data_IF_779243138579
#
_entry.id   IF_779243138579
#
_cell.length_a   1.000
_cell.length_b   1.000
_cell.length_c   1.000
_cell.angle_alpha   90.00
_cell.angle_beta   90.00
_cell.angle_gamma   90.00
#
_symmetry.space_group_name_H-M   'P 1'
#
loop_
_entity.id
_entity.type
_entity.pdbx_description
1 polymer ?
#
# COMPACT_ATOMS: atom_id res chain seq x y z
N UNK A 1 -41.74 24.66 -21.45
CA UNK A 1 -42.63 24.90 -20.52
C UNK A 1 -41.91 24.06 -19.54
N UNK A 2 -41.94 24.23 -17.94
CA UNK A 2 -41.12 23.61 -17.07
C UNK A 2 -42.14 23.37 -15.99
N UNK A 3 -41.92 22.41 -15.23
CA UNK A 3 -42.92 22.10 -13.88
C UNK A 3 -43.01 22.76 -12.83
N UNK A 4 -43.40 23.36 -12.22
CA UNK A 4 -43.92 23.53 -11.17
C UNK A 4 -44.67 23.86 -10.11
N UNK A 5 -45.33 24.36 -8.76
CA UNK A 5 -46.31 24.20 -7.95
C UNK A 5 -46.89 25.45 -7.86
N UNK A 6 -47.71 25.58 -7.22
CA UNK A 6 -48.87 26.91 -7.38
C UNK A 6 -49.69 26.94 -6.19
N UNK A 7 -50.09 27.97 -5.22
CA UNK A 7 -50.19 27.84 -4.24
C UNK A 7 -51.95 28.66 -4.50
N UNK A 8 -53.25 29.07 -4.07
CA UNK A 8 -54.84 29.68 -3.93
C UNK A 8 -54.64 29.96 -2.80
N UNK A 9 -54.72 31.27 -2.30
CA UNK A 9 -54.93 31.91 -0.99
C UNK A 9 -56.53 33.12 -1.44
N UNK A 10 -56.88 33.02 -0.45
CA UNK A 10 -58.14 34.16 -0.42
C UNK A 10 -58.01 35.58 -0.13
N UNK A 11 -58.26 36.32 -0.93
CA UNK A 11 -58.03 37.84 -0.91
C UNK A 11 -58.46 38.48 0.12
N UNK A 12 -58.05 39.08 1.21
CA UNK A 12 -58.58 40.15 1.94
C UNK A 12 -57.37 39.47 3.29
N UNK A 13 -57.77 38.09 3.79
CA UNK A 13 -57.45 37.35 4.71
C UNK A 13 -55.72 36.36 4.64
N UNK A 14 -55.46 35.93 3.43
CA UNK A 14 -54.80 35.41 2.95
C UNK A 14 -54.72 33.65 3.18
N UNK A 15 -55.99 33.19 3.76
CA UNK A 15 -56.46 31.82 3.80
C UNK A 15 -56.20 30.68 2.78
N UNK A 16 -54.95 30.02 3.04
CA UNK A 16 -55.32 29.03 1.98
C UNK A 16 -56.25 27.95 1.18
N UNK A 17 -56.55 28.01 0.16
CA UNK A 17 -58.05 27.41 -0.59
C UNK A 17 -57.23 25.87 -1.01
N UNK A 18 -57.16 24.86 -0.38
CA UNK A 18 -56.99 23.31 -0.24
C UNK A 18 -57.96 22.61 -1.15
N UNK A 19 -58.78 22.95 -1.34
CA UNK A 19 -60.01 22.23 -2.22
C UNK A 19 -60.11 22.73 -3.58
N UNK A 20 -59.17 23.95 -3.92
CA UNK A 20 -59.57 24.48 -4.87
C UNK A 20 -58.17 24.30 -6.38
N UNK A 21 -58.22 24.01 -7.31
CA UNK A 21 -57.17 23.74 -8.21
C UNK A 21 -57.30 24.51 -9.66
N UNK A 22 -56.45 24.32 -10.15
CA UNK A 22 -56.58 25.13 -11.41
C UNK A 22 -56.20 24.26 -12.63
N UNK A 23 -56.34 24.48 -13.57
CA UNK A 23 -56.18 23.84 -14.73
C UNK A 23 -55.56 24.72 -16.20
N UNK A 24 -55.01 24.12 -17.07
CA UNK A 24 -54.38 24.76 -17.79
C UNK A 24 -53.28 26.13 -17.92
N UNK A 25 -52.96 25.93 -16.60
CA UNK A 25 -51.19 27.01 -16.56
C UNK A 25 -50.33 26.26 -16.89
N UNK A 26 -49.78 26.93 -17.56
CA UNK A 26 -48.16 26.87 -17.83
C UNK A 26 -47.32 27.74 -17.15
N UNK A 27 -46.44 27.27 -16.94
CA UNK A 27 -44.62 27.84 -16.14
C UNK A 27 -43.84 28.43 -17.67
N UNK A 28 -43.03 29.11 -17.88
CA UNK A 28 -42.74 29.82 -18.96
C UNK A 28 -41.77 30.59 -18.30
N UNK A 29 -40.08 30.38 -18.48
CA UNK A 29 -39.17 31.53 -19.01
C UNK A 29 -38.95 32.89 -19.80
N UNK A 30 -38.52 33.30 -18.96
CA UNK A 30 -38.77 34.61 -19.79
C UNK A 30 -37.60 34.70 -21.02
N UNK A 31 -36.59 33.54 -20.49
CA UNK A 31 -35.40 33.75 -21.42
C UNK A 31 -35.09 31.81 -21.67
N UNK A 32 -34.24 31.29 -22.81
CA UNK A 32 -33.90 30.08 -23.23
C UNK A 32 -32.37 29.79 -23.26
N UNK A 33 -31.92 31.03 -22.57
CA UNK A 33 -30.43 30.57 -22.24
C UNK A 33 -30.15 29.91 -20.71
N UNK A 34 -29.40 29.38 -20.56
CA UNK A 34 -28.96 28.86 -19.17
C UNK A 34 -28.40 30.55 -18.09
N UNK A 35 -29.10 30.14 -17.01
CA UNK A 35 -28.51 30.75 -16.21
C UNK A 35 -29.59 30.55 -14.52
N UNK A 36 -28.99 31.60 -13.65
CA UNK A 36 -29.76 31.35 -12.23
C UNK A 36 -30.57 32.28 -11.84
N UNK A 37 -31.72 32.04 -11.34
CA UNK A 37 -32.78 33.29 -10.66
C UNK A 37 -33.25 33.83 -12.12
N UNK A 38 -33.53 33.04 -12.58
CA UNK A 38 -34.21 33.51 -14.32
C UNK A 38 -35.96 33.61 -13.24
N UNK A 39 -36.40 34.55 -14.61
CA UNK A 39 -38.08 34.88 -13.85
C UNK A 39 -38.61 33.88 -14.96
N UNK A 40 -39.63 33.25 -14.24
CA UNK A 40 -40.81 32.54 -14.58
C UNK A 40 -42.26 32.66 -14.49
N UNK A 41 -42.73 33.33 -15.67
CA UNK A 41 -44.31 33.25 -15.55
C UNK A 41 -45.31 32.29 -15.91
N UNK A 42 -46.02 32.37 -14.85
CA UNK A 42 -47.39 31.15 -14.79
C UNK A 42 -48.45 31.74 -15.42
N UNK A 43 -49.18 31.45 -16.05
CA UNK A 43 -49.99 31.89 -16.83
C UNK A 43 -50.92 31.10 -17.88
N UNK A 44 -52.52 31.61 -17.97
CA UNK A 44 -53.41 30.87 -18.92
C UNK A 44 -53.37 29.71 -18.16
N UNK A 45 -53.38 29.88 -16.79
CA UNK A 45 -54.63 29.44 -15.59
C UNK A 45 -55.98 29.27 -15.17
N UNK A 46 -57.01 28.34 -15.19
CA UNK A 46 -58.41 29.15 -14.77
C UNK A 46 -58.55 27.95 -13.14
N UNK A 47 -59.64 28.35 -12.89
CA UNK A 47 -60.33 27.62 -11.81
C UNK A 47 -60.93 26.51 -12.45
N UNK A 48 -60.42 25.08 -11.84
CA UNK A 48 -61.39 23.85 -12.52
C UNK A 48 -62.73 24.11 -12.01
N UNK A 49 -63.60 23.63 -13.20
CA UNK A 49 -65.00 24.33 -13.43
C UNK A 49 -66.10 23.56 -12.38
N UNK A 50 -65.68 22.16 -12.43
CA UNK A 50 -66.48 21.55 -11.26
C UNK A 50 -66.39 21.61 -10.00
N UNK A 51 -65.38 22.52 -9.62
CA UNK A 51 -64.41 23.28 -8.37
C UNK A 51 -65.61 24.81 -8.38
N UNK A 52 -66.02 25.20 -9.05
CA UNK A 52 -66.39 26.60 -9.22
C UNK A 52 -67.90 26.64 -9.89
N UNK A 53 -68.63 25.92 -9.95
CA UNK A 53 -70.03 25.90 -10.68
C UNK A 53 -70.90 26.84 -10.69
N UNK A 54 -70.92 27.19 -9.36
CA UNK A 54 -71.62 28.75 -8.63
C UNK A 54 -70.85 29.99 -9.21
N UNK A 55 -69.80 29.90 -9.98
CA UNK A 55 -68.71 31.10 -9.74
C UNK A 55 -68.35 31.92 -8.71
N UNK A 56 -68.40 30.89 -7.52
CA UNK A 56 -68.06 31.70 -6.25
C UNK A 56 -66.84 32.33 -6.15
N UNK A 57 -65.82 31.93 -6.69
CA UNK A 57 -64.64 32.34 -6.68
C UNK A 57 -63.89 32.63 -8.53
N UNK A 58 -63.16 34.09 -8.38
CA UNK A 58 -62.52 35.18 -9.27
C UNK A 58 -61.33 34.74 -9.03
N UNK A 59 -60.89 34.79 -10.23
CA UNK A 59 -59.31 35.11 -10.08
C UNK A 59 -58.37 36.59 -10.33
N UNK A 60 -58.20 37.15 -9.44
CA UNK A 60 -57.81 38.44 -9.38
C UNK A 60 -56.66 38.37 -10.09
N UNK A 61 -55.50 37.62 -10.16
CA UNK A 61 -54.22 37.65 -10.96
C UNK A 61 -54.36 36.62 -12.23
N UNK A 62 -53.87 37.13 -13.53
CA UNK A 62 -54.03 36.38 -14.78
C UNK A 62 -52.84 35.96 -14.82
N UNK A 63 -51.38 36.37 -14.03
CA UNK A 63 -50.24 35.80 -13.99
C UNK A 63 -49.75 36.08 -12.71
N UNK A 64 -49.03 34.99 -12.48
CA UNK A 64 -48.00 35.14 -11.10
C UNK A 64 -46.14 34.80 -11.97
N UNK A 65 -45.46 35.08 -10.91
CA UNK A 65 -44.05 35.32 -11.33
C UNK A 65 -43.62 34.62 -10.09
N UNK A 66 -42.08 33.83 -10.77
CA UNK A 66 -41.36 33.39 -9.60
C UNK A 66 -40.07 33.33 -10.48
N UNK A 67 -39.22 32.44 -9.51
CA UNK A 67 -37.72 32.33 -10.33
C UNK A 67 -37.77 30.70 -10.11
N UNK A 68 -36.79 30.37 -11.45
CA UNK A 68 -35.76 28.81 -11.43
C UNK A 68 -34.77 28.99 -12.16
N UNK A 69 -34.06 27.85 -12.79
CA UNK A 69 -32.69 28.42 -13.44
C UNK A 69 -32.60 27.25 -14.65
N UNK A 70 -31.95 27.73 -15.61
CA UNK A 70 -31.90 27.26 -16.91
C UNK A 70 -30.64 26.00 -16.82
N UNK A 71 -30.18 25.08 -16.27
CA UNK A 71 -28.69 24.55 -16.53
C UNK A 71 -28.23 23.84 -18.09
N UNK A 72 -26.87 24.23 -18.01
CA UNK A 72 -26.39 24.16 -19.24
C UNK A 72 -26.53 22.27 -18.89
N UNK A 73 -26.70 21.31 -20.30
CA UNK A 73 -26.35 19.93 -20.06
C UNK A 73 -25.38 19.78 -19.28
N UNK A 74 -25.22 18.78 -18.95
CA UNK A 74 -23.54 17.78 -18.60
C UNK A 74 -23.10 17.26 -19.51
N UNK A 75 -21.80 17.27 -19.95
CA UNK A 75 -21.20 16.72 -21.17
C UNK A 75 -20.51 15.62 -20.62
N UNK A 76 -21.65 14.57 -20.37
CA UNK A 76 -21.11 13.46 -19.93
C UNK A 76 -20.08 12.33 -20.78
N UNK A 77 -20.02 12.39 -21.65
CA UNK A 77 -19.30 11.89 -22.84
C UNK A 77 -17.70 12.41 -22.98
N UNK A 78 -17.96 13.46 -22.45
CA UNK A 78 -16.49 14.51 -22.86
C UNK A 78 -15.62 13.96 -21.46
N UNK A 79 -16.87 14.44 -20.10
CA UNK A 79 -15.80 14.25 -19.37
C UNK A 79 -15.60 12.68 -18.94
N UNK A 80 -16.46 11.95 -19.51
CA UNK A 80 -15.61 10.16 -19.25
C UNK A 80 -14.46 9.84 -20.35
N UNK A 81 -14.87 10.74 -21.43
CA UNK A 81 -13.29 10.62 -22.65
C UNK A 81 -11.84 11.08 -22.14
N UNK A 82 -11.82 12.04 -21.05
CA UNK A 82 -11.03 12.54 -20.46
C UNK A 82 -10.74 12.28 -19.02
N UNK A 83 -11.67 11.37 -18.04
CA UNK A 83 -11.13 10.47 -17.42
C UNK A 83 -10.59 9.41 -17.63
N UNK A 84 -10.50 8.82 -19.03
CA UNK A 84 -10.08 7.45 -19.28
C UNK A 84 -8.43 7.09 -19.27
N UNK A 85 -7.93 8.70 -19.55
CA UNK A 85 -6.64 8.71 -19.31
C UNK A 85 -6.01 8.45 -17.76
N UNK A 86 -6.64 9.34 -16.96
CA UNK A 86 -6.28 9.26 -15.72
C UNK A 86 -6.64 7.98 -14.85
N UNK A 87 -8.03 6.93 -15.42
CA UNK A 87 -8.13 5.68 -14.76
C UNK A 87 -7.21 4.68 -15.92
N UNK A 88 -6.31 4.77 -16.45
CA UNK A 88 -5.46 4.04 -17.00
C UNK A 88 -4.03 4.33 -16.61
N UNK A 89 -4.13 5.08 -15.57
CA UNK A 89 -3.23 5.53 -15.39
C UNK A 89 -2.27 4.55 -14.00
N UNK A 90 -1.53 5.59 -13.27
CA UNK A 90 -0.52 4.69 -12.11
C UNK A 90 -0.13 5.46 -11.22
N UNK A 91 0.44 4.90 -10.20
CA UNK A 91 1.12 5.69 -9.20
C UNK A 91 1.99 4.70 -7.92
N UNK A 92 3.39 5.32 -7.99
CA UNK A 92 4.53 4.78 -7.34
C UNK A 92 4.33 5.51 -5.62
N UNK A 93 4.27 4.74 -4.77
CA UNK A 93 4.07 5.10 -3.00
C UNK A 93 5.31 3.99 -2.45
N UNK A 94 5.45 4.82 -1.29
CA UNK A 94 6.36 3.81 -0.06
C UNK A 94 4.81 3.05 0.54
N UNK A 95 5.09 2.02 1.29
CA UNK A 95 4.84 1.56 2.05
C UNK A 95 4.20 2.11 3.64
N UNK A 96 5.30 2.82 3.73
CA UNK A 96 5.22 3.67 4.75
C UNK A 96 3.78 4.38 4.98
N UNK A 97 3.24 4.93 4.22
CA UNK A 97 2.02 5.61 3.85
C UNK A 97 0.88 4.39 4.08
N UNK A 98 1.19 3.14 4.45
CA UNK A 98 0.22 1.86 4.12
C UNK A 98 -0.05 1.67 5.93
N UNK A 99 0.66 2.36 6.52
CA UNK A 99 0.44 1.66 8.40
C UNK A 99 -0.90 2.13 8.64
N UNK A 100 -1.12 0.86 9.47
CA UNK A 100 -1.18 -0.08 10.08
C UNK A 100 -0.85 -1.45 8.33
N UNK A 101 -0.39 -2.09 8.74
CA UNK A 101 -0.23 -3.54 7.88
C UNK A 101 -1.60 -4.55 7.44
N UNK A 102 -1.90 -4.74 8.99
CA UNK A 102 -3.33 -5.38 8.50
C UNK A 102 -4.18 -4.70 7.47
N UNK A 103 -4.11 -3.65 7.23
CA UNK A 103 -5.00 -2.81 6.24
C UNK A 103 -5.13 -2.31 4.78
N UNK A 104 -3.34 -2.97 4.45
CA UNK A 104 -2.83 -2.71 3.18
C UNK A 104 -3.95 -2.39 2.43
N UNK A 105 -4.58 -3.62 2.28
CA UNK A 105 -5.23 -3.25 0.95
C UNK A 105 -6.27 -2.72 0.45
N UNK A 106 -6.88 -2.18 1.93
CA UNK A 106 -7.93 -0.87 1.86
C UNK A 106 -6.86 0.40 1.73
N UNK A 107 -5.73 0.86 2.23
CA UNK A 107 -4.86 1.58 2.35
C UNK A 107 -4.61 2.10 0.72
N UNK A 108 -4.36 1.05 0.06
CA UNK A 108 -4.13 0.78 -1.58
C UNK A 108 -5.31 1.38 -2.18
N UNK A 109 -5.93 0.87 -2.05
CA UNK A 109 -7.58 1.05 -2.41
C UNK A 109 -8.07 2.51 -2.03
N UNK A 110 -8.03 2.96 -0.94
CA UNK A 110 -8.06 4.34 -0.93
C UNK A 110 -7.58 5.72 -1.65
N UNK A 111 -5.76 4.89 -1.05
CA UNK A 111 -4.86 5.87 -2.04
C UNK A 111 -4.87 6.06 -3.87
N UNK A 112 -5.30 5.05 -4.29
CA UNK A 112 -5.74 5.22 -5.79
C UNK A 112 -7.00 5.87 -5.69
N UNK A 113 -8.29 5.80 -4.91
CA UNK A 113 -9.24 7.02 -5.13
C UNK A 113 -8.94 8.17 -4.95
N UNK A 114 -7.81 8.52 -3.86
CA UNK A 114 -6.85 9.70 -3.88
C UNK A 114 -6.66 10.44 -4.66
N UNK A 115 -5.33 9.95 -5.79
CA UNK A 115 -5.19 10.26 -6.36
C UNK A 115 -5.63 10.43 -7.57
N UNK A 116 -6.45 9.62 -8.11
CA UNK A 116 -7.30 9.63 -9.05
C UNK A 116 -7.44 11.61 -8.76
N UNK A 117 -8.97 11.19 -8.05
CA UNK A 117 -9.30 12.49 -7.31
C UNK A 117 -8.22 14.27 -7.47
N UNK A 118 -7.53 13.74 -7.04
CA UNK A 118 -6.29 15.13 -6.90
C UNK A 118 -6.22 15.28 -8.19
N UNK A 119 -5.90 14.16 -9.40
CA UNK A 119 -5.52 14.16 -11.02
C UNK A 119 -6.86 15.08 -11.17
N UNK A 120 -8.02 14.93 -10.85
CA UNK A 120 -9.31 15.67 -11.23
C UNK A 120 -9.32 17.19 -11.34
N UNK A 121 -9.28 17.03 -9.93
CA UNK A 121 -8.70 18.57 -9.24
C UNK A 121 -8.14 19.55 -9.83
N UNK A 122 -6.57 19.27 -10.31
CA UNK A 122 -5.91 19.25 -11.60
C UNK A 122 -6.05 19.84 -12.98
N UNK A 123 -6.91 18.93 -13.38
CA UNK A 123 -7.77 19.01 -14.76
C UNK A 123 -8.34 20.26 -14.87
N UNK A 124 -7.81 20.89 -16.16
CA UNK A 124 -8.18 22.34 -15.62
C UNK A 124 -10.23 22.06 -16.27
N UNK A 125 -10.75 21.22 -16.70
CA UNK A 125 -11.86 20.90 -17.18
C UNK A 125 -12.98 20.27 -16.65
N UNK A 126 -11.79 19.10 -15.88
CA UNK A 126 -12.75 18.05 -15.12
C UNK A 126 -12.68 18.29 -13.81
N UNK A 127 -12.17 19.67 -12.96
CA UNK A 127 -12.11 20.27 -12.07
C UNK A 127 -13.85 20.94 -11.30
N UNK A 128 -14.28 21.47 -12.93
CA UNK A 128 -15.39 21.76 -12.58
C UNK A 128 -16.89 21.00 -12.59
N UNK A 129 -16.72 20.07 -13.12
CA UNK A 129 -17.24 18.47 -12.34
C UNK A 129 -17.48 17.81 -11.72
N UNK A 130 -16.31 17.65 -10.71
CA UNK A 130 -15.72 16.91 -9.59
C UNK A 130 -16.62 16.28 -8.83
N UNK A 131 -17.55 17.66 -8.45
CA UNK A 131 -18.59 16.88 -7.14
C UNK A 131 -19.83 16.18 -7.94
N UNK A 132 -19.41 15.91 -9.66
CA UNK A 132 -20.83 15.08 -10.49
C UNK A 132 -20.18 13.70 -10.28
N UNK A 133 -18.55 13.44 -10.26
CA UNK A 133 -17.63 12.23 -10.05
C UNK A 133 -17.87 11.27 -9.59
N UNK A 134 -18.08 10.33 -9.11
CA UNK A 134 -17.94 9.47 -8.10
C UNK A 134 -16.80 8.31 -8.44
N UNK A 135 -15.88 8.00 -7.68
CA UNK A 135 -14.51 7.01 -8.11
C UNK A 135 -14.68 5.89 -7.04
N UNK A 136 -14.57 4.44 -7.40
CA UNK A 136 -14.28 3.38 -6.71
C UNK A 136 -13.26 2.94 -7.26
N UNK A 137 -12.48 1.73 -6.32
CA UNK A 137 -11.03 1.55 -6.76
C UNK A 137 -11.27 0.14 -6.24
N UNK A 138 -10.79 -0.96 -6.44
CA UNK A 138 -11.13 -2.23 -5.72
C UNK A 138 -9.77 -3.11 -6.23
N UNK A 139 -9.06 -3.91 -5.57
CA UNK A 139 -7.83 -4.80 -6.13
C UNK A 139 -8.27 -5.94 -6.93
N UNK A 140 -8.05 -5.86 -7.97
CA UNK A 140 -8.48 -7.00 -9.07
C UNK A 140 -7.28 -7.76 -8.72
N UNK A 141 -5.78 -7.61 -9.08
CA UNK A 141 -4.75 -8.80 -8.64
C UNK A 141 -3.29 -7.97 -8.05
N UNK A 142 -3.01 -8.96 -7.14
CA UNK A 142 -1.54 -8.75 -6.46
C UNK A 142 -0.55 -9.40 -7.36
N UNK A 143 0.20 -8.16 -8.18
CA UNK A 143 1.13 -8.86 -9.45
C UNK A 143 2.06 -9.43 -8.46
N UNK A 144 3.28 -9.84 -9.26
CA UNK A 144 4.70 -10.62 -8.97
C UNK A 144 5.49 -9.59 -7.86
N UNK A 145 5.74 -10.00 -6.72
CA UNK A 145 6.78 -8.99 -5.78
C UNK A 145 8.00 -9.03 -7.06
N UNK A 146 8.27 -7.19 -6.98
CA UNK A 146 9.73 -7.15 -7.66
C UNK A 146 10.44 -7.26 -6.57
N UNK A 147 11.76 -7.16 -6.76
CA UNK A 147 12.91 -6.97 -5.88
C UNK A 147 12.56 -5.70 -4.61
N UNK A 148 12.27 -4.69 -4.95
CA UNK A 148 12.39 -3.53 -4.11
C UNK A 148 10.51 -3.30 -4.10
N UNK A 149 9.89 -3.54 -4.87
CA UNK A 149 8.20 -3.03 -4.65
C UNK A 149 7.42 -4.36 -4.86
N UNK A 150 6.41 -4.22 -4.37
CA UNK A 150 5.11 -4.88 -4.87
C UNK A 150 4.07 -4.09 -5.91
N UNK A 151 3.68 -5.11 -6.64
CA UNK A 151 2.39 -4.28 -7.75
C UNK A 151 1.17 -4.69 -7.51
N UNK A 152 0.00 -3.74 -7.50
CA UNK A 152 -1.54 -4.16 -7.17
C UNK A 152 -1.63 -3.45 -8.35
N UNK A 153 -2.76 -4.20 -9.12
CA UNK A 153 -3.82 -4.21 -10.18
C UNK A 153 -4.84 -3.70 -9.80
N UNK A 154 -5.73 -2.62 -9.81
CA UNK A 154 -6.96 -2.24 -9.71
C UNK A 154 -7.91 -1.91 -10.58
N UNK A 155 -9.01 -2.84 -10.51
CA UNK A 155 -10.69 -2.27 -10.84
C UNK A 155 -10.60 -0.83 -10.56
N UNK A 156 -11.07 -0.06 -11.72
CA UNK A 156 -11.46 1.29 -10.98
C UNK A 156 -12.55 1.47 -11.77
N UNK A 157 -14.02 2.03 -11.11
CA UNK A 157 -15.35 2.37 -12.00
C UNK A 157 -15.31 4.15 -11.56
N UNK A 158 -15.72 4.63 -12.23
CA UNK A 158 -15.48 6.24 -12.33
C UNK A 158 -17.29 6.33 -12.66
N UNK A 159 -18.38 7.36 -12.04
CA UNK A 159 -19.78 7.84 -12.29
C UNK A 159 -19.69 8.66 -12.26
N UNK A 160 -20.52 9.47 -13.36
CA UNK A 160 -21.01 10.51 -13.53
C UNK A 160 -22.36 10.80 -13.26
N UNK A 161 -22.56 11.88 -12.96
CA UNK A 161 -24.23 11.76 -12.12
C UNK A 161 -24.45 13.26 -12.19
N UNK A 162 -25.65 13.20 -13.29
CA UNK A 162 -25.97 14.60 -13.83
C UNK A 162 -27.24 15.03 -12.97
N UNK A 163 -27.90 16.32 -13.27
CA UNK A 163 -28.25 17.03 -12.21
C UNK A 163 -29.65 16.55 -12.11
N UNK A 164 -30.60 15.59 -13.28
CA UNK A 164 -31.32 15.09 -14.10
C UNK A 164 -31.61 13.98 -13.18
N UNK A 165 -30.45 13.36 -12.51
CA UNK A 165 -30.31 11.86 -11.79
C UNK A 165 -29.52 10.84 -12.73
N UNK A 166 -29.41 11.29 -14.55
CA UNK A 166 -28.83 10.10 -15.26
C UNK A 166 -27.27 9.83 -15.04
N UNK A 167 -27.20 8.49 -14.89
CA UNK A 167 -25.17 8.09 -14.43
C UNK A 167 -24.93 7.41 -16.01
N UNK A 168 -23.96 8.01 -15.93
CA UNK A 168 -22.64 7.10 -16.93
C UNK A 168 -21.58 6.50 -15.97
N UNK A 169 -20.85 5.58 -16.93
CA UNK A 169 -20.26 5.27 -15.90
C UNK A 169 -19.28 4.80 -16.96
N UNK A 170 -17.91 4.35 -16.82
CA UNK A 170 -16.22 4.28 -17.19
C UNK A 170 -16.16 3.34 -16.47
N UNK A 171 -15.29 2.34 -17.11
CA UNK A 171 -14.24 1.71 -15.99
C UNK A 171 -13.18 1.56 -16.86
N UNK A 172 -11.85 0.73 -15.63
CA UNK A 172 -10.81 1.06 -16.34
C UNK A 172 -9.62 0.12 -14.92
N UNK A 173 -8.21 0.17 -15.62
CA UNK A 173 -7.40 -0.62 -14.81
C UNK A 173 -6.02 0.81 -14.35
N UNK A 174 -5.99 0.34 -13.01
CA UNK A 174 -4.86 1.58 -12.40
C UNK A 174 -3.68 0.43 -11.62
N UNK A 175 -2.83 1.28 -11.99
CA UNK A 175 -1.43 0.48 -11.55
C UNK A 175 -0.97 0.88 -10.23
N UNK A 176 -0.78 0.33 -8.74
CA UNK A 176 -0.42 1.17 -8.11
C UNK A 176 1.08 0.14 -7.83
N UNK A 177 2.52 0.80 -7.66
CA UNK A 177 3.67 0.29 -7.32
C UNK A 177 3.66 0.93 -5.93
N UNK A 178 4.38 0.04 -5.03
CA UNK A 178 4.24 -0.32 -3.36
C UNK A 178 5.90 -0.48 -3.00
N UNK A 179 6.72 0.41 -2.72
CA UNK A 179 7.77 0.63 -2.46
C UNK A 179 8.08 0.48 -1.02
N UNK A 180 9.31 -1.46 -1.35
CA UNK A 180 9.27 -1.81 0.38
C UNK A 180 10.47 -0.90 0.71
N UNK A 181 10.15 -1.38 2.43
CA UNK A 181 10.94 -0.21 3.56
C UNK A 181 11.92 -0.80 3.37
N UNK A 182 13.36 -0.14 3.98
CA UNK A 182 14.73 -0.93 4.07
C UNK A 182 14.80 -0.80 5.45
N UNK A 183 14.98 -1.94 6.50
CA UNK A 183 15.08 -2.24 7.68
C UNK A 183 16.66 -1.83 7.71
N UNK A 184 16.92 -1.13 8.89
CA UNK A 184 18.56 -0.96 9.64
C UNK A 184 18.83 -2.48 10.18
N UNK A 185 20.37 -2.33 9.99
CA UNK A 185 21.08 -3.63 11.36
C UNK A 185 21.12 -2.13 12.49
N UNK A 186 20.12 -3.04 13.89
CA UNK A 186 20.15 -2.26 15.00
C UNK A 186 21.80 -3.36 15.96
N UNK A 187 21.68 -4.36 15.60
CA UNK A 187 22.71 -5.05 16.49
C UNK A 187 23.37 -6.24 15.91
N UNK A 188 24.46 -6.30 15.50
CA UNK A 188 25.04 -7.85 14.94
C UNK A 188 24.74 -9.07 15.48
N UNK A 189 24.10 -10.29 14.99
CA UNK A 189 24.11 -11.59 15.97
C UNK A 189 25.43 -11.96 16.45
N UNK A 190 25.60 -13.08 17.06
CA UNK A 190 26.87 -13.32 18.10
C UNK A 190 27.45 -14.59 17.32
N UNK A 191 28.31 -15.15 16.98
CA UNK A 191 28.88 -16.42 16.81
C UNK A 191 29.53 -17.21 17.36
N UNK A 192 28.97 -18.43 17.36
CA UNK A 192 29.76 -19.75 18.38
C UNK A 192 31.47 -19.66 17.22
N UNK A 193 32.22 -20.41 17.96
CA UNK A 193 33.77 -20.75 17.52
C UNK A 193 33.46 -21.85 16.63
N UNK A 194 33.82 -21.78 15.49
CA UNK A 194 33.57 -23.07 14.54
C UNK A 194 34.79 -23.77 14.22
N UNK A 195 34.46 -25.04 14.31
CA UNK A 195 35.57 -26.03 14.16
C UNK A 195 36.24 -26.15 12.37
N UNK A 196 37.56 -26.39 12.96
CA UNK A 196 38.36 -26.55 11.39
C UNK A 196 37.49 -27.30 10.16
N UNK A 197 37.33 -27.02 8.63
CA UNK A 197 37.09 -27.61 7.96
C UNK A 197 35.39 -27.90 8.17
N UNK A 198 34.79 -27.14 9.21
CA UNK A 198 33.26 -27.17 9.16
C UNK A 198 32.48 -26.10 8.20
N UNK A 199 31.43 -26.50 7.86
CA UNK A 199 30.89 -25.41 6.64
C UNK A 199 30.47 -24.37 8.20
N UNK A 200 30.21 -23.35 7.15
CA UNK A 200 29.35 -22.19 7.99
C UNK A 200 28.27 -22.35 8.15
N UNK A 201 27.26 -23.28 8.26
CA UNK A 201 26.10 -23.68 8.23
C UNK A 201 26.22 -24.21 9.30
N UNK A 202 27.27 -24.85 10.09
CA UNK A 202 27.59 -25.02 11.50
C UNK A 202 27.87 -24.38 12.81
N UNK A 203 28.06 -22.77 11.75
CA UNK A 203 28.28 -21.54 12.73
C UNK A 203 26.91 -21.15 13.04
N UNK A 204 26.18 -21.16 14.18
CA UNK A 204 24.81 -20.34 14.86
C UNK A 204 24.97 -18.98 14.50
N UNK A 205 23.89 -18.29 14.21
CA UNK A 205 23.42 -17.09 14.54
C UNK A 205 22.96 -17.29 16.26
N UNK A 206 23.40 -16.19 16.69
CA UNK A 206 22.33 -15.80 18.20
C UNK A 206 22.31 -14.13 18.41
N UNK A 207 21.22 -14.24 18.64
CA UNK A 207 20.59 -12.66 18.74
C UNK A 207 20.79 -12.28 17.88
N UNK A 208 21.30 -10.35 17.80
CA UNK A 208 20.72 -9.51 16.40
C UNK A 208 19.69 -9.06 16.23
N UNK A 209 19.83 -7.58 15.89
CA UNK A 209 18.39 -7.10 15.95
C UNK A 209 18.34 -6.35 15.03
N UNK A 210 17.22 -6.18 14.02
CA UNK A 210 16.50 -5.46 12.80
C UNK A 210 15.57 -4.81 13.22
N UNK A 211 15.98 -3.13 12.99
CA UNK A 211 14.74 -2.43 13.24
C UNK A 211 14.82 -1.36 11.78
N UNK A 212 13.21 -0.48 11.75
CA UNK A 212 12.76 0.38 11.02
C UNK A 212 12.47 1.40 12.10
N UNK A 213 12.62 2.82 11.90
CA UNK A 213 11.93 3.32 12.67
C UNK A 213 11.83 3.68 14.11
N UNK A 214 12.79 2.47 14.51
CA UNK A 214 13.02 2.36 15.76
C UNK A 214 12.25 0.83 16.85
N UNK A 215 11.24 0.38 15.67
CA UNK A 215 10.53 -0.72 15.77
C UNK A 215 11.41 -2.11 15.07
N UNK A 216 11.04 -2.57 15.69
CA UNK A 216 12.01 -4.41 15.63
C UNK A 216 11.43 -5.14 14.52
N UNK A 217 12.01 -5.19 13.48
CA UNK A 217 11.75 -6.30 12.54
C UNK A 217 11.90 -7.65 12.58
N UNK A 218 10.65 -8.73 12.48
CA UNK A 218 10.66 -9.89 12.94
C UNK A 218 11.72 -10.79 11.68
N UNK A 219 11.95 -11.75 11.62
CA UNK A 219 12.67 -12.76 10.81
C UNK A 219 14.14 -13.16 11.17
N UNK A 220 14.80 -14.13 10.26
CA UNK A 220 15.79 -14.69 10.88
C UNK A 220 17.30 -14.28 9.65
N UNK A 221 17.76 -14.62 10.66
CA UNK A 221 19.50 -14.73 10.12
C UNK A 221 20.17 -15.78 9.13
N UNK A 222 20.39 -15.63 8.18
CA UNK A 222 21.17 -17.16 7.70
C UNK A 222 22.86 -16.48 7.30
N UNK A 223 23.78 -17.54 6.79
CA UNK A 223 24.91 -16.90 6.11
C UNK A 223 24.37 -17.18 4.20
N UNK A 224 24.51 -15.75 3.52
CA UNK A 224 24.79 -16.25 2.74
C UNK A 224 25.03 -16.62 1.21
N UNK A 225 26.25 -17.42 1.99
CA UNK A 225 26.75 -18.88 1.43
C UNK A 225 26.79 -20.07 2.45
N UNK A 226 26.38 -21.12 2.99
CA UNK A 226 26.25 -21.63 4.31
C UNK A 226 26.97 -22.90 4.22
N UNK A 227 27.63 -23.16 2.77
CA UNK A 227 28.21 -24.54 2.78
C UNK A 227 30.06 -24.37 2.67
N UNK A 228 30.61 -22.84 3.10
CA UNK A 228 31.48 -22.36 2.59
C UNK A 228 31.94 -23.06 3.69
N UNK A 229 33.51 -23.15 3.70
CA UNK A 229 34.34 -23.65 4.99
C UNK A 229 35.21 -22.63 5.06
N UNK A 230 35.56 -21.77 6.08
CA UNK A 230 36.26 -20.90 6.36
C UNK A 230 38.06 -21.56 6.50
N UNK A 231 38.96 -21.06 6.05
CA UNK A 231 40.14 -21.05 5.32
C UNK A 231 41.06 -21.61 6.59
N UNK A 232 40.45 -21.16 8.12
CA UNK A 232 41.77 -21.38 9.11
C UNK A 232 43.41 -21.06 8.95
N UNK A 233 43.66 -20.42 8.16
CA UNK A 233 45.07 -19.51 7.92
C UNK A 233 45.45 -18.38 8.45
N UNK A 234 46.58 -18.79 8.70
CA UNK A 234 47.19 -18.19 10.31
C UNK A 234 46.49 -18.20 11.70
N UNK A 235 47.09 -19.57 11.92
CA UNK A 235 47.29 -20.44 13.45
C UNK A 235 45.56 -20.75 13.89
N UNK A 236 44.79 -21.23 13.01
CA UNK A 236 43.31 -21.50 13.06
C UNK A 236 42.35 -20.04 13.39
N UNK A 237 43.21 -19.03 13.24
CA UNK A 237 41.89 -17.96 13.39
C UNK A 237 42.04 -16.92 12.16
N UNK A 238 40.74 -17.27 11.64
CA UNK A 238 40.36 -16.95 9.90
C UNK A 238 39.55 -15.97 10.90
N UNK A 239 39.89 -14.56 10.62
CA UNK A 239 38.90 -13.29 10.64
C UNK A 239 38.63 -12.65 9.72
N UNK A 240 38.66 -13.67 8.44
CA UNK A 240 37.39 -13.72 7.65
C UNK A 240 36.03 -13.02 8.22
N UNK A 241 35.89 -12.06 6.98
CA UNK A 241 34.39 -11.68 6.85
C UNK A 241 33.58 -12.79 5.88
N UNK A 242 32.26 -12.77 6.67
CA UNK A 242 31.33 -13.71 6.15
C UNK A 242 29.87 -13.08 5.51
N UNK A 243 29.18 -12.77 4.21
CA UNK A 243 27.79 -12.04 4.91
C UNK A 243 26.76 -12.97 5.10
N UNK A 244 26.13 -12.52 5.82
CA UNK A 244 24.56 -12.66 6.49
C UNK A 244 23.85 -11.72 5.73
N UNK A 245 22.80 -12.31 5.87
CA UNK A 245 21.28 -12.42 4.95
C UNK A 245 20.34 -12.41 6.24
N UNK A 246 19.63 -10.77 6.55
CA UNK A 246 18.57 -11.38 7.46
C UNK A 246 17.57 -11.23 6.45
N UNK A 247 16.23 -11.91 6.70
CA UNK A 247 15.08 -11.98 5.84
C UNK A 247 14.00 -12.20 6.66
N UNK A 248 13.27 -10.83 6.16
CA UNK A 248 12.08 -10.24 6.92
C UNK A 248 11.18 -11.75 7.07
N UNK A 249 10.08 -11.69 8.22
CA UNK A 249 9.05 -12.43 7.97
C UNK A 249 8.19 -11.71 7.13
N UNK A 250 7.65 -10.78 6.65
CA UNK A 250 7.03 -9.85 5.98
C UNK A 250 7.34 -9.29 4.67
N UNK A 251 8.17 -10.30 3.83
CA UNK A 251 9.02 -9.97 2.64
C UNK A 251 8.59 -9.24 1.63
N UNK A 252 6.92 -8.73 1.99
CA UNK A 252 5.76 -7.84 1.08
C UNK A 252 6.56 -6.41 1.14
N UNK A 253 6.41 -6.39 2.79
CA UNK A 253 7.35 -4.84 3.29
C UNK A 253 8.34 -4.62 3.08
N UNK A 254 9.04 -5.27 3.79
CA UNK A 254 10.72 -4.83 4.11
C UNK A 254 11.68 -5.62 3.11
N UNK A 255 12.51 -4.91 3.12
CA UNK A 255 13.63 -5.63 1.80
C UNK A 255 14.79 -6.49 2.75
N UNK A 256 15.32 -7.10 2.70
CA UNK A 256 16.62 -8.33 3.25
C UNK A 256 17.41 -7.44 3.71
N UNK A 257 18.20 -7.55 4.58
CA UNK A 257 19.38 -7.18 5.07
C UNK A 257 20.89 -7.48 4.80
N UNK A 258 21.55 -7.23 4.05
CA UNK A 258 23.36 -7.71 4.18
C UNK A 258 24.09 -7.06 4.78
N UNK A 259 24.82 -7.60 5.26
CA UNK A 259 26.05 -7.12 6.25
C UNK A 259 27.29 -8.59 6.67
N UNK A 260 28.34 -8.21 6.58
CA UNK A 260 29.51 -8.62 6.72
C UNK A 260 30.04 -8.81 8.46
N UNK A 261 29.64 -10.28 9.22
CA UNK A 261 30.14 -10.73 10.43
C UNK A 261 31.40 -11.15 10.27
N UNK A 262 32.38 -11.44 10.94
CA UNK A 262 33.92 -12.08 11.19
C UNK A 262 33.33 -13.29 11.67
N UNK A 263 34.07 -14.42 11.16
CA UNK A 263 33.90 -15.59 11.78
C UNK A 263 34.87 -16.53 12.50
N UNK A 264 35.14 -17.25 13.37
CA UNK A 264 36.62 -17.80 13.96
C UNK A 264 36.32 -18.89 14.15
N UNK A 265 37.67 -19.49 13.42
CA UNK A 265 37.88 -20.72 13.59
C UNK A 265 38.57 -21.05 14.62
N UNK A 266 38.63 -22.59 14.94
CA UNK A 266 39.45 -23.16 15.61
C UNK A 266 39.25 -24.66 15.33
N UNK A 267 40.96 -24.92 15.15
CA UNK A 267 41.81 -26.20 14.97
C UNK A 267 42.06 -27.11 16.07
N UNK A 268 41.14 -28.36 15.76
CA UNK A 268 41.65 -29.30 16.51
C UNK A 268 42.84 -29.88 16.90
N UNK A 269 43.79 -29.91 17.51
CA UNK A 269 45.15 -30.72 17.26
C UNK A 269 44.70 -32.05 18.31
N UNK A 270 45.38 -33.44 17.25
CA UNK A 270 45.71 -34.47 18.12
C UNK A 270 46.78 -35.08 18.21
N UNK A 271 47.44 -35.79 19.25
CA UNK A 271 48.71 -35.97 19.76
C UNK A 271 48.93 -37.61 19.38
N UNK A 272 49.58 -37.99 18.86
CA UNK A 272 50.42 -39.17 18.88
C UNK A 272 51.70 -39.18 19.64
N UNK A 273 51.84 -40.37 20.36
CA UNK A 273 53.45 -40.26 20.72
C UNK A 273 53.53 -42.01 20.75
N UNK A 274 55.20 -41.66 20.98
CA UNK A 274 55.76 -43.04 20.89
C UNK A 274 56.80 -43.26 21.89
N UNK A 275 56.85 -44.20 23.02
CA UNK A 275 57.62 -44.23 23.93
C UNK A 275 58.56 -45.17 23.61
N UNK A 276 59.74 -44.79 23.98
CA UNK A 276 60.95 -45.80 24.02
C UNK A 276 61.09 -46.54 25.16
N UNK A 277 61.27 -47.83 24.31
CA UNK A 277 61.83 -49.28 25.41
C UNK A 277 62.87 -48.87 26.10
N UNK A 278 63.60 -48.91 27.62
CA UNK A 278 64.37 -49.49 28.45
C UNK A 278 64.79 -50.41 29.42
N UNK A 279 65.57 -50.31 29.71
CA UNK A 279 66.19 -51.35 31.14
C UNK A 279 65.26 -51.44 32.14
N UNK A 280 65.12 -52.59 32.91
CA UNK A 280 64.02 -52.30 33.80
C UNK A 280 64.94 -51.87 34.96
N UNK A 281 64.49 -50.89 35.83
CA UNK A 281 65.16 -49.97 37.29
C UNK A 281 63.82 -49.55 38.32
N UNK A 282 64.12 -50.84 39.27
CA UNK A 282 63.14 -51.00 40.67
C UNK A 282 62.88 -49.24 40.91
N UNK A 283 61.18 -49.30 41.28
CA UNK A 283 61.21 -47.63 41.11
C UNK A 283 60.98 -46.72 40.38
N UNK A 284 61.51 -46.54 39.12
CA UNK A 284 61.62 -45.91 38.35
C UNK A 284 60.57 -46.41 37.11
N UNK A 285 59.06 -45.41 36.76
CA UNK A 285 58.30 -45.03 36.02
C UNK A 285 57.93 -44.73 34.95
N UNK A 286 59.59 -44.02 34.77
CA UNK A 286 59.48 -43.04 33.46
C UNK A 286 59.89 -43.95 32.78
N UNK A 287 59.95 -42.88 31.11
CA UNK A 287 61.06 -43.19 30.03
C UNK A 287 61.15 -42.01 28.61
N UNK A 288 61.55 -42.18 28.02
CA UNK A 288 61.78 -40.88 27.29
C UNK A 288 60.72 -41.03 25.82
N UNK A 289 60.73 -40.64 25.07
CA UNK A 289 59.48 -40.30 23.89
C UNK A 289 59.46 -39.42 23.21
N UNK A 290 58.80 -39.73 22.10
CA UNK A 290 58.42 -38.50 21.06
C UNK A 290 56.91 -38.54 20.50
N UNK A 291 56.58 -36.95 20.61
CA UNK A 291 55.21 -36.85 20.20
C UNK A 291 55.62 -35.81 18.70
N UNK A 292 53.93 -36.33 18.31
CA UNK A 292 53.74 -35.76 16.81
C UNK A 292 52.08 -35.09 17.23
N UNK A 293 52.17 -33.72 16.66
CA UNK A 293 51.00 -33.09 16.97
C UNK A 293 50.60 -32.89 15.31
N UNK A 294 49.37 -33.28 15.25
CA UNK A 294 48.69 -32.99 13.75
C UNK A 294 47.47 -32.37 13.83
N UNK A 295 47.11 -31.73 12.93
CA UNK A 295 45.78 -31.00 12.63
C UNK A 295 44.56 -32.24 12.33
N UNK A 296 43.44 -32.15 13.34
CA UNK A 296 42.33 -32.56 13.21
C UNK A 296 41.48 -31.93 12.14
N UNK A 297 40.86 -33.46 11.66
CA UNK A 297 40.24 -33.22 9.88
C UNK A 297 41.22 -33.53 8.88
N UNK A 298 42.72 -32.83 8.54
CA UNK A 298 43.30 -33.42 7.25
C UNK A 298 43.95 -33.97 7.83
N UNK A 299 44.86 -33.85 8.83
CA UNK A 299 45.57 -34.66 9.42
C UNK A 299 47.10 -34.21 9.51
N UNK A 300 47.70 -32.78 8.95
CA UNK A 300 48.44 -32.13 8.58
C UNK A 300 49.31 -31.98 9.89
N UNK A 301 50.55 -32.30 9.47
CA UNK A 301 51.38 -31.98 11.08
C UNK A 301 52.00 -30.87 11.24
N UNK A 302 51.89 -30.24 12.81
CA UNK A 302 51.85 -29.05 13.27
C UNK A 302 53.56 -28.76 13.52
N UNK A 303 54.12 -28.26 12.83
CA UNK A 303 55.62 -28.40 12.88
C UNK A 303 55.73 -26.95 14.24
N UNK A 304 55.28 -26.09 14.40
CA UNK A 304 55.33 -25.02 14.85
C UNK A 304 54.68 -25.12 16.44
N UNK A 305 53.97 -26.27 16.98
CA UNK A 305 53.56 -25.91 18.13
C UNK A 305 54.12 -27.08 18.91
N UNK A 306 54.24 -26.59 20.19
CA UNK A 306 54.91 -27.59 20.93
C UNK A 306 54.00 -27.80 22.32
N UNK A 307 53.92 -29.10 23.19
CA UNK A 307 53.26 -29.14 24.64
C UNK A 307 54.15 -28.15 25.74
N UNK A 308 53.59 -27.60 26.35
CA UNK A 308 53.83 -27.09 27.39
C UNK A 308 53.17 -27.77 28.40
N UNK A 309 54.21 -27.95 29.85
CA UNK A 309 53.92 -28.34 30.97
C UNK A 309 52.10 -27.36 31.56
#
# INVERSE_FOLDING_TARGET
TTTGTYELTRAGDGMKLENLELTDGVFKFEQETPGENLKVTFSGYKIREDQNADNLYVLLDTTAETTASIREPVPADQILSQLIEIINGGYEDSIENYLPIEKMEEKVENSTVSVINEALGQNEFLKEYQNLISITAKIQDKGEPLADAYTYTLAIEAVVTTSTGNTYTETGTYQAVIRKLTPELGTKPETNILEYQKPLSDCVLKGGKVTWNGLEVTGEFSWKTPEVKPSGENNGTDNANYTVVFTPSETNIYLPVEFDLPVRTQIGVRVSCKADSRDYEKGNVTTTGTYELTRAGDGMKLENLELTD
#
